data_IF_299988997795
#
_entry.id   IF_299988997795
#
_cell.length_a   1.000
_cell.length_b   1.000
_cell.length_c   1.000
_cell.angle_alpha   90.00
_cell.angle_beta   90.00
_cell.angle_gamma   90.00
#
_symmetry.space_group_name_H-M   'P 1'
#
loop_
_entity.id
_entity.type
_entity.pdbx_description
1 polymer ?
#
# COMPACT_ATOMS: atom_id res chain seq x y z
N UNK A 1 -21.85 -6.59 12.42
CA UNK A 1 -20.51 -6.23 11.78
C UNK A 1 -20.01 -7.58 11.27
N UNK A 2 -19.25 -7.26 10.23
CA UNK A 2 -18.23 -7.77 9.23
C UNK A 2 -17.24 -7.50 9.43
N UNK A 3 -16.12 -8.50 10.16
CA UNK A 3 -14.60 -8.49 10.08
C UNK A 3 -14.16 -8.32 8.37
N UNK A 4 -13.72 -6.80 7.87
CA UNK A 4 -13.06 -7.43 6.76
C UNK A 4 -11.32 -8.06 7.10
N UNK A 5 -11.27 -9.90 6.45
CA UNK A 5 -9.68 -10.09 6.18
C UNK A 5 -8.72 -10.38 5.76
N UNK A 6 -7.96 -9.42 5.76
CA UNK A 6 -7.03 -8.61 5.20
C UNK A 6 -6.25 -10.13 4.55
N UNK A 7 -6.13 -10.75 5.71
CA UNK A 7 -5.29 -11.92 5.35
C UNK A 7 -5.89 -12.69 4.92
N UNK A 8 -7.21 -13.05 4.54
CA UNK A 8 -7.29 -13.91 3.89
C UNK A 8 -7.69 -13.58 2.37
N UNK A 9 -7.81 -12.61 2.09
CA UNK A 9 -8.17 -11.68 0.90
C UNK A 9 -6.47 -11.87 0.16
N UNK A 10 -5.54 -10.91 0.92
CA UNK A 10 -4.37 -11.07 0.42
C UNK A 10 -3.63 -12.25 -0.21
N UNK A 11 -4.01 -13.90 0.99
CA UNK A 11 -3.33 -14.74 0.27
C UNK A 11 -4.09 -15.59 -0.93
N UNK A 12 -5.44 -14.58 -1.00
CA UNK A 12 -6.47 -15.16 -2.02
C UNK A 12 -5.75 -14.73 -3.62
N UNK A 13 -5.53 -12.94 -3.16
CA UNK A 13 -4.42 -12.52 -4.54
C UNK A 13 -3.41 -12.87 -4.53
N UNK A 14 -2.41 -13.37 -3.37
CA UNK A 14 -1.06 -14.22 -3.90
C UNK A 14 -1.17 -15.76 -4.60
N UNK A 15 -2.14 -16.51 -4.53
CA UNK A 15 -2.68 -17.60 -4.91
C UNK A 15 -2.67 -17.14 -6.48
N UNK A 16 -4.04 -16.11 -6.95
CA UNK A 16 -4.04 -15.15 -8.20
C UNK A 16 -2.76 -15.15 -8.71
N UNK A 17 -1.79 -14.17 -8.08
CA UNK A 17 -0.35 -14.06 -8.68
C UNK A 17 0.69 -15.23 -9.13
N UNK A 18 0.37 -16.00 -7.92
CA UNK A 18 1.07 -17.70 -8.25
C UNK A 18 0.77 -17.88 -9.27
N UNK A 19 -0.56 -18.26 -9.93
CA UNK A 19 -1.03 -18.45 -10.96
C UNK A 19 -0.12 -17.88 -12.64
N UNK A 20 -0.69 -16.68 -12.12
CA UNK A 20 -0.17 -16.04 -13.33
C UNK A 20 1.42 -16.05 -13.90
N UNK A 21 2.18 -15.66 -12.61
CA UNK A 21 3.81 -16.11 -12.61
C UNK A 21 3.93 -17.59 -12.99
N UNK A 22 3.40 -18.28 -13.00
CA UNK A 22 3.20 -19.94 -13.63
C UNK A 22 3.55 -19.70 -14.63
N UNK A 23 2.22 -19.03 -15.28
CA UNK A 23 2.36 -18.67 -16.95
C UNK A 23 2.93 -18.22 -17.40
N UNK A 24 3.09 -16.92 -16.99
CA UNK A 24 4.52 -16.38 -17.49
C UNK A 24 5.47 -17.33 -17.49
N UNK A 25 6.26 -17.97 -16.87
CA UNK A 25 7.62 -18.89 -17.03
C UNK A 25 7.44 -20.01 -17.61
N UNK A 26 6.28 -20.35 -17.82
CA UNK A 26 5.79 -21.38 -18.80
C UNK A 26 6.43 -20.65 -20.53
N UNK A 27 6.10 -19.22 -20.38
CA UNK A 27 6.37 -19.00 -21.75
C UNK A 27 7.71 -18.23 -21.72
N UNK A 28 8.26 -18.89 -21.30
CA UNK A 28 9.91 -17.70 -20.46
C UNK A 28 9.84 -16.50 -20.31
N UNK A 29 9.25 -16.27 -19.70
CA UNK A 29 9.15 -14.66 -19.14
C UNK A 29 9.51 -14.69 -17.60
N UNK A 30 10.35 -14.41 -17.13
CA UNK A 30 11.10 -14.54 -15.10
C UNK A 30 10.82 -13.20 -14.92
N UNK A 31 10.16 -13.04 -14.01
CA UNK A 31 10.02 -12.00 -12.92
C UNK A 31 11.04 -11.74 -12.07
N UNK A 32 11.48 -10.64 -11.45
CA UNK A 32 12.33 -10.63 -10.84
C UNK A 32 12.26 -8.49 -9.91
N UNK A 33 12.21 -9.44 -8.69
CA UNK A 33 12.11 -7.90 -8.16
C UNK A 33 13.82 -7.52 -7.38
N UNK A 34 13.52 -5.98 -7.27
CA UNK A 34 14.66 -5.44 -6.88
C UNK A 34 14.24 -5.43 -4.73
N UNK A 35 15.01 -5.14 -4.13
CA UNK A 35 14.39 -4.99 -2.79
C UNK A 35 15.13 -4.14 -2.40
N UNK A 36 15.63 -2.59 -2.47
CA UNK A 36 16.69 -1.91 -1.88
C UNK A 36 16.85 -1.64 -0.10
N UNK A 37 16.93 -1.90 0.67
CA UNK A 37 17.53 -1.33 2.21
C UNK A 37 18.64 -0.40 2.31
N UNK A 38 18.65 0.39 3.20
CA UNK A 38 19.77 0.88 3.69
C UNK A 38 19.47 1.11 5.21
N UNK A 39 20.67 0.43 5.88
CA UNK A 39 20.26 0.29 7.71
C UNK A 39 19.24 -1.06 7.73
N UNK A 40 19.30 -0.76 9.53
CA UNK A 40 18.98 -2.02 9.73
C UNK A 40 17.64 -2.00 11.16
N UNK A 41 16.96 -0.69 10.24
CA UNK A 41 15.50 -0.67 11.52
C UNK A 41 14.86 -1.76 11.23
N UNK A 42 14.51 -2.19 12.70
CA UNK A 42 13.73 -3.46 12.80
C UNK A 42 12.48 -3.48 12.34
N UNK A 43 11.78 -2.62 11.98
CA UNK A 43 10.45 -2.37 11.52
C UNK A 43 10.73 -2.76 9.78
N UNK A 44 11.44 -2.03 9.38
CA UNK A 44 12.07 -2.47 7.88
C UNK A 44 12.57 -3.47 7.49
N UNK A 45 13.13 -4.30 8.51
CA UNK A 45 13.50 -5.38 8.43
C UNK A 45 12.65 -6.56 8.28
N UNK A 46 11.72 -6.24 9.23
CA UNK A 46 10.16 -7.12 9.19
C UNK A 46 9.65 -7.51 7.78
N UNK A 47 9.36 -6.21 7.13
CA UNK A 47 8.52 -5.82 6.02
C UNK A 47 9.65 -6.45 4.90
N UNK A 48 10.73 -6.42 4.60
CA UNK A 48 11.61 -6.54 3.71
C UNK A 48 11.52 -7.99 4.47
N UNK A 49 11.86 -8.82 5.14
CA UNK A 49 11.51 -10.47 5.67
C UNK A 49 10.26 -10.86 4.61
N UNK A 50 9.27 -10.50 5.01
CA UNK A 50 8.02 -10.70 4.60
C UNK A 50 7.47 -10.50 2.72
N UNK A 51 8.29 -9.42 2.15
CA UNK A 51 8.22 -9.31 0.94
C UNK A 51 9.01 -10.07 0.38
N UNK A 52 10.17 -10.67 0.55
CA UNK A 52 11.30 -11.58 0.26
C UNK A 52 10.11 -13.13 0.08
N UNK A 53 9.82 -13.35 1.06
CA UNK A 53 8.54 -14.69 1.32
C UNK A 53 7.62 -14.54 0.65
N UNK A 54 6.83 -13.53 0.22
CA UNK A 54 5.73 -13.53 -0.52
C UNK A 54 6.39 -13.71 -1.83
N UNK A 55 7.51 -12.99 -2.31
CA UNK A 55 8.37 -13.68 -3.91
C UNK A 55 8.49 -14.62 -4.11
N UNK A 56 9.14 -15.59 -2.82
CA UNK A 56 9.29 -17.05 -3.48
C UNK A 56 7.92 -17.58 -3.26
N UNK A 57 7.39 -17.37 -2.14
CA UNK A 57 5.59 -18.11 -2.61
C UNK A 57 5.46 -18.11 -3.82
N UNK A 58 5.19 -16.76 -4.28
CA UNK A 58 4.29 -16.11 -5.83
C UNK A 58 5.55 -16.94 -7.07
N UNK A 59 6.72 -17.10 -6.66
CA UNK A 59 7.84 -17.54 -7.40
C UNK A 59 8.39 -16.61 -8.38
N UNK A 60 8.49 -14.85 -7.78
CA UNK A 60 9.32 -13.92 -8.33
C UNK A 60 10.20 -14.07 -7.78
N UNK A 61 11.48 -13.67 -8.39
CA UNK A 61 12.65 -13.68 -7.75
C UNK A 61 12.93 -12.58 -7.34
N UNK A 62 13.40 -12.69 -5.80
CA UNK A 62 14.07 -11.05 -5.06
C UNK A 62 15.37 -11.33 -5.39
N UNK A 63 15.52 -10.29 -5.85
CA UNK A 63 17.48 -9.19 -5.41
C UNK A 63 16.91 -8.42 -4.50
N UNK A 64 17.98 -8.88 -3.57
CA UNK A 64 18.03 -7.61 -2.26
C UNK A 64 19.36 -7.16 -2.05
N UNK A 65 19.59 -5.79 -1.97
CA UNK A 65 20.33 -4.88 -1.74
C UNK A 65 20.42 -4.42 -0.05
N UNK A 66 20.79 -5.40 0.74
CA UNK A 66 21.03 -4.88 2.27
C UNK A 66 22.49 -3.92 2.38
N UNK A 67 22.35 -2.49 2.80
CA UNK A 67 23.25 -1.36 2.72
C UNK A 67 23.41 -1.18 3.81
N UNK A 68 24.46 -0.67 4.39
CA UNK A 68 24.76 -0.22 5.40
C UNK A 68 24.46 0.98 5.69
N UNK A 69 24.16 1.80 6.87
CA UNK A 69 23.34 3.18 6.98
C UNK A 69 23.67 4.01 6.95
N UNK A 70 25.26 4.12 7.00
CA UNK A 70 26.02 5.32 6.16
C UNK A 70 26.27 5.03 4.76
N UNK A 71 25.29 4.38 3.65
CA UNK A 71 25.57 4.70 2.66
C UNK A 71 25.30 6.12 2.11
N UNK A 72 25.88 6.32 1.34
CA UNK A 72 25.92 7.70 0.80
C UNK A 72 24.87 7.86 -0.61
N UNK A 73 24.50 9.25 -0.77
CA UNK A 73 23.19 9.29 -1.91
C UNK A 73 23.85 8.53 -2.94
N UNK A 74 25.01 8.90 -3.24
CA UNK A 74 26.07 9.01 -4.85
C UNK A 74 25.36 7.22 -5.10
N UNK A 75 26.19 6.42 -3.80
CA UNK A 75 26.17 4.74 -3.62
C UNK A 75 24.69 4.52 -3.96
N UNK A 76 24.06 5.03 -3.60
CA UNK A 76 21.96 4.11 -3.04
C UNK A 76 21.61 4.59 -4.88
N UNK A 77 22.17 5.83 -5.54
CA UNK A 77 21.57 6.34 -6.95
C UNK A 77 22.11 5.23 -8.09
N UNK A 78 23.50 4.62 -7.19
CA UNK A 78 24.33 3.55 -8.25
C UNK A 78 23.60 2.50 -8.76
N UNK A 79 23.11 2.19 -7.55
CA UNK A 79 22.27 0.78 -7.21
C UNK A 79 20.98 1.12 -8.21
N UNK A 80 20.50 1.62 -8.13
CA UNK A 80 19.24 2.67 -7.97
C UNK A 80 19.26 2.46 -10.32
N UNK A 81 20.38 3.25 -10.71
CA UNK A 81 20.62 3.04 -11.83
C UNK A 81 20.69 1.48 -12.31
N UNK A 82 22.41 1.01 -11.50
CA UNK A 82 21.80 -0.09 -12.22
C UNK A 82 20.91 -1.05 -12.30
N UNK A 83 19.91 -1.14 -11.14
CA UNK A 83 18.56 -1.78 -11.49
C UNK A 83 17.57 -1.33 -12.53
N UNK A 84 17.63 -0.12 -13.09
CA UNK A 84 17.19 0.46 -13.66
C UNK A 84 17.30 0.08 -15.14
N UNK A 85 18.91 -0.36 -15.55
CA UNK A 85 19.68 -0.58 -16.86
C UNK A 85 19.30 -2.34 -16.85
N UNK A 86 19.27 -3.03 -15.67
CA UNK A 86 19.23 -4.37 -15.87
C UNK A 86 17.67 -4.84 -16.42
N UNK A 87 17.81 -5.54 -17.50
CA UNK A 87 16.68 -6.03 -17.95
C UNK A 87 15.94 -7.01 -17.58
N UNK A 88 16.94 -7.99 -16.61
CA UNK A 88 16.09 -9.41 -15.94
C UNK A 88 14.94 -8.08 -14.32
N UNK A 89 15.06 -7.39 -13.79
CA UNK A 89 14.64 -6.68 -13.30
C UNK A 89 13.84 -5.95 -13.59
N UNK A 90 12.26 -6.64 -13.13
CA UNK A 90 11.15 -5.96 -13.83
C UNK A 90 10.39 -4.73 -12.90
N UNK A 91 10.46 -5.02 -11.96
CA UNK A 91 10.35 -4.06 -10.55
C UNK A 91 11.37 -3.68 -9.57
N UNK A 92 11.37 -2.42 -9.05
CA UNK A 92 12.15 -1.68 -7.93
C UNK A 92 11.71 -1.13 -6.74
N UNK A 93 11.83 -1.55 -5.83
CA UNK A 93 11.36 -1.24 -4.50
C UNK A 93 12.61 -0.89 -3.23
N UNK A 94 12.37 0.61 -3.02
CA UNK A 94 12.89 1.37 -2.00
C UNK A 94 12.42 1.12 -0.56
N UNK A 95 13.10 0.67 0.40
CA UNK A 95 12.38 0.28 1.00
C UNK A 95 12.37 1.80 2.48
N UNK A 96 11.20 2.24 2.34
CA UNK A 96 11.27 3.42 3.03
C UNK A 96 10.72 3.47 4.52
N UNK A 97 11.27 3.73 5.86
CA UNK A 97 12.03 5.12 5.88
C UNK A 97 13.18 5.21 5.20
N UNK A 98 14.00 5.93 4.73
CA UNK A 98 15.71 5.89 4.10
C UNK A 98 16.13 7.05 5.77
N UNK A 99 17.48 6.17 5.81
CA UNK A 99 18.23 6.94 6.59
C UNK A 99 18.20 8.61 6.37
N UNK A 100 18.10 9.47 7.78
CA UNK A 100 17.91 10.98 7.47
C UNK A 100 18.74 11.76 6.54
N UNK A 101 20.15 11.49 6.29
CA UNK A 101 20.96 12.17 5.01
C UNK A 101 20.64 11.69 3.65
N UNK A 102 20.04 10.55 3.13
CA UNK A 102 18.86 10.76 2.21
C UNK A 102 18.40 11.31 1.88
N UNK A 103 18.04 11.87 0.46
CA UNK A 103 16.82 12.29 -0.13
C UNK A 103 16.03 11.44 -0.37
N UNK A 104 14.84 11.04 -0.23
CA UNK A 104 13.82 10.03 -0.48
C UNK A 104 13.11 10.61 -1.93
N UNK A 105 12.70 11.82 -2.03
CA UNK A 105 12.64 12.28 -3.07
C UNK A 105 13.15 11.97 -4.55
N UNK A 106 14.44 12.18 -4.45
CA UNK A 106 15.26 12.25 -5.17
C UNK A 106 15.78 10.78 -5.71
N UNK A 107 15.90 9.75 -4.41
CA UNK A 107 15.33 8.18 -4.85
C UNK A 107 14.36 8.09 -5.57
N UNK A 108 12.93 8.16 -5.42
CA UNK A 108 11.91 7.57 -6.11
C UNK A 108 11.91 8.56 -6.87
N UNK A 109 12.55 9.79 -7.54
CA UNK A 109 12.43 10.12 -8.89
C UNK A 109 13.35 9.22 -9.92
N UNK A 110 14.03 8.77 -9.52
CA UNK A 110 15.56 7.88 -10.32
C UNK A 110 14.99 6.83 -10.74
N UNK A 111 13.82 5.91 -9.96
CA UNK A 111 13.19 5.06 -10.15
C UNK A 111 13.00 4.77 -11.88
N UNK A 112 13.17 4.09 -12.80
CA UNK A 112 12.37 4.17 -13.96
C UNK A 112 10.63 3.65 -14.16
N UNK A 113 9.93 4.61 -13.84
CA UNK A 113 8.47 4.35 -14.14
C UNK A 113 7.89 3.52 -14.17
N UNK A 114 8.62 2.87 -15.62
CA UNK A 114 8.18 1.32 -16.19
C UNK A 114 8.43 -0.01 -15.11
N UNK A 115 9.23 0.60 -13.92
CA UNK A 115 9.69 -0.82 -12.71
C UNK A 115 9.33 -0.17 -11.24
N UNK A 116 8.91 1.50 -11.53
CA UNK A 116 8.30 1.86 -10.01
C UNK A 116 6.85 0.54 -9.42
N UNK A 117 7.21 -0.06 -8.77
CA UNK A 117 6.07 -1.16 -8.28
C UNK A 117 5.27 -0.87 -6.89
N UNK A 118 6.36 0.28 -6.53
CA UNK A 118 5.48 0.73 -5.15
C UNK A 118 3.91 1.58 -5.41
N UNK A 119 4.24 2.17 -6.39
CA UNK A 119 3.05 3.42 -7.88
C UNK A 119 3.51 4.76 -6.87
N UNK A 120 4.56 5.10 -6.78
CA UNK A 120 5.04 6.43 -5.67
C UNK A 120 5.86 7.12 -6.73
N UNK A 121 6.34 7.12 -8.18
CA UNK A 121 6.53 8.29 -9.05
C UNK A 121 5.58 9.01 -9.74
N UNK A 122 5.74 9.88 -9.62
CA UNK A 122 4.85 11.14 -10.54
C UNK A 122 3.90 10.83 -11.34
N UNK A 123 4.87 9.63 -12.35
CA UNK A 123 4.42 9.67 -13.56
C UNK A 123 3.30 8.12 -13.11
N UNK A 124 3.86 7.23 -12.47
CA UNK A 124 2.34 6.58 -12.08
C UNK A 124 1.52 6.99 -11.27
N UNK A 125 1.10 8.39 -10.44
CA UNK A 125 0.65 8.96 -9.92
C UNK A 125 -0.13 9.91 -10.70
N UNK A 126 0.41 10.39 -11.86
CA UNK A 126 -0.54 11.45 -12.83
C UNK A 126 -1.34 9.95 -13.74
N UNK A 127 -0.67 9.08 -14.15
CA UNK A 127 -1.51 7.99 -14.91
C UNK A 127 -2.78 7.31 -13.97
N UNK A 128 -2.35 7.11 -12.59
CA UNK A 128 -3.49 6.81 -11.85
C UNK A 128 -5.03 7.55 -12.00
N UNK A 129 -4.36 9.15 -11.99
CA UNK A 129 -5.08 10.15 -11.33
C UNK A 129 -5.96 10.41 -13.28
N UNK A 130 -5.66 10.41 -14.18
CA UNK A 130 -6.44 10.37 -15.39
C UNK A 130 -6.62 9.28 -15.67
N UNK A 131 -6.82 7.60 -14.75
CA UNK A 131 -6.81 7.10 -15.65
C UNK A 131 -6.68 6.47 -16.25
N UNK A 132 -4.80 6.29 -16.99
CA UNK A 132 -4.39 5.70 -17.37
C UNK A 132 -3.41 4.67 -17.04
N UNK A 133 -2.90 3.30 -17.87
CA UNK A 133 -2.30 1.77 -17.62
C UNK A 133 -0.96 2.62 -16.72
N UNK A 134 -0.64 1.92 -15.75
CA UNK A 134 0.33 2.20 -14.70
C UNK A 134 0.06 1.38 -13.83
N UNK A 135 1.26 2.00 -12.57
CA UNK A 135 0.99 1.10 -11.12
C UNK A 135 0.38 1.93 -9.95
N UNK A 136 -0.79 1.31 -9.59
CA UNK A 136 -1.18 1.94 -8.58
C UNK A 136 -0.67 1.68 -7.52
N UNK A 137 -0.34 2.53 -6.09
CA UNK A 137 0.37 2.25 -5.07
C UNK A 137 -0.46 1.42 -4.60
N UNK A 138 0.21 0.19 -3.75
CA UNK A 138 -0.26 -1.06 -3.27
C UNK A 138 -1.03 -0.80 -1.88
N UNK A 139 -0.98 -0.04 -1.05
CA UNK A 139 -1.78 0.61 -0.19
C UNK A 139 -3.11 0.53 -0.37
N UNK A 140 -3.17 2.05 -1.18
CA UNK A 140 -4.71 2.32 -1.58
C UNK A 140 -5.06 0.83 -2.49
N UNK A 141 -4.85 0.81 -3.58
CA UNK A 141 -5.32 -0.79 -4.71
C UNK A 141 -5.19 -1.82 -3.35
N UNK A 142 -4.60 -1.80 -1.95
CA UNK A 142 -5.08 -3.18 -1.40
C UNK A 142 -6.55 -2.94 -1.09
N UNK A 143 -6.77 -1.14 -0.22
CA UNK A 143 -7.87 -0.96 -0.07
C UNK A 143 -9.17 -1.26 -0.78
N UNK A 144 -9.06 -0.83 -2.37
CA UNK A 144 -9.70 -1.02 -3.15
C UNK A 144 -10.31 -2.62 -3.51
N UNK A 145 -9.32 -3.97 -3.19
CA UNK A 145 -9.17 -4.99 -3.27
C UNK A 145 -10.58 -5.96 -2.14
N UNK A 146 -10.10 -4.89 -0.71
CA UNK A 146 -10.46 -5.38 0.72
C UNK A 146 -12.45 -5.21 0.01
N UNK A 147 -12.35 -3.68 0.23
CA UNK A 147 -13.98 -3.36 0.13
C UNK A 147 -14.55 -4.27 -1.25
N UNK A 148 -14.09 -4.32 -2.13
CA UNK A 148 -14.81 -5.22 -3.33
C UNK A 148 -14.42 -7.05 -2.91
N UNK A 149 -13.62 -7.55 -2.27
CA UNK A 149 -13.75 -8.82 -2.16
C UNK A 149 -14.18 -8.85 -1.03
N UNK A 150 -15.11 -7.74 -0.06
CA UNK A 150 -15.71 -8.46 1.34
C UNK A 150 -17.32 -8.01 0.70
N UNK A 151 -17.93 -7.55 -0.49
CA UNK A 151 -18.89 -6.94 -0.84
C UNK A 151 -19.20 -5.82 -0.44
N UNK A 152 -18.52 -4.71 -0.72
CA UNK A 152 -18.67 -3.35 -0.23
C UNK A 152 -19.12 -2.45 -1.49
N UNK A 153 -20.10 -1.93 -1.81
CA UNK A 153 -20.05 -1.42 -2.93
C UNK A 153 -19.75 0.20 -2.45
N UNK A 154 -19.10 0.79 -3.25
CA UNK A 154 -18.18 2.25 -3.55
C UNK A 154 -18.96 2.92 -4.01
N UNK A 155 -19.60 2.51 -5.57
CA UNK A 155 -20.41 3.07 -5.98
C UNK A 155 -21.91 4.43 -5.43
N UNK A 156 -21.34 5.99 -5.76
CA UNK A 156 -22.41 6.75 -5.09
C UNK A 156 -22.36 6.70 -3.77
N UNK A 157 -21.50 6.01 -2.97
CA UNK A 157 -21.37 6.24 -1.50
C UNK A 157 -20.39 7.81 -1.04
N UNK A 158 -20.72 7.81 0.02
CA UNK A 158 -19.81 9.39 0.62
C UNK A 158 -18.63 8.29 1.45
N UNK A 159 -17.65 8.76 0.53
CA UNK A 159 -16.50 8.39 1.19
C UNK A 159 -15.50 9.38 1.69
N UNK A 160 -15.20 9.03 2.97
CA UNK A 160 -13.97 10.35 3.53
C UNK A 160 -12.61 9.32 3.78
N UNK A 161 -11.82 10.17 3.59
CA UNK A 161 -10.11 9.71 3.60
C UNK A 161 -9.35 10.72 4.53
N UNK A 162 -9.43 10.10 5.95
CA UNK A 162 -8.63 11.04 6.69
C UNK A 162 -7.20 10.85 6.49
N UNK A 163 -6.01 11.88 6.13
CA UNK A 163 -5.39 11.45 5.59
C UNK A 163 -4.80 12.17 4.76
N UNK A 164 -3.78 12.76 4.36
CA UNK A 164 -3.16 13.50 2.73
C UNK A 164 -2.11 13.39 2.52
N UNK A 165 -1.32 11.94 3.16
CA UNK A 165 -0.15 11.85 2.20
C UNK A 165 0.04 11.09 0.98
N UNK A 166 1.17 11.56 0.34
CA UNK A 166 1.65 11.53 -1.38
C UNK A 166 1.54 9.62 -1.37
N UNK A 167 1.59 9.10 -0.79
CA UNK A 167 1.46 6.98 -0.84
C UNK A 167 0.33 7.01 -0.05
N UNK A 168 -0.77 7.34 0.21
CA UNK A 168 -1.40 6.96 1.01
C UNK A 168 -3.02 7.55 0.82
N UNK A 169 -2.57 9.00 1.49
CA UNK A 169 -4.33 9.73 1.51
C UNK A 169 -4.55 10.05 -0.19
N UNK A 170 -3.83 10.48 -0.69
CA UNK A 170 -3.96 11.45 -1.84
C UNK A 170 -4.11 10.09 -3.20
N UNK A 171 -3.37 8.91 -3.45
CA UNK A 171 -3.72 7.95 -4.11
C UNK A 171 -4.98 7.21 -3.32
N UNK A 172 -5.64 6.62 -2.17
CA UNK A 172 -6.79 6.97 -1.76
C UNK A 172 -8.15 7.46 -1.97
N UNK A 173 -7.71 8.26 -2.03
CA UNK A 173 -8.82 9.28 -2.31
C UNK A 173 -9.33 9.19 -3.77
N UNK A 174 -8.25 9.43 -4.75
CA UNK A 174 -8.69 9.43 -6.39
C UNK A 174 -8.56 7.77 -6.92
N UNK A 175 -8.65 6.59 -5.63
CA UNK A 175 -8.93 5.33 -6.25
C UNK A 175 -10.74 5.19 -6.19
N UNK A 176 -11.20 5.82 -4.94
CA UNK A 176 -12.42 5.53 -4.30
C UNK A 176 -13.00 6.76 -5.66
N UNK A 177 -12.42 7.81 -6.04
CA UNK A 177 -13.39 8.29 -6.97
C UNK A 177 -13.32 7.19 -8.45
N UNK A 178 -12.53 6.86 -8.45
CA UNK A 178 -12.56 5.81 -9.80
C UNK A 178 -13.82 4.71 -9.44
N UNK A 179 -14.16 4.44 -8.13
CA UNK A 179 -14.93 3.61 -8.31
C UNK A 179 -16.28 4.19 -8.14
N UNK A 180 -16.12 5.38 -8.59
CA UNK A 180 -17.70 6.35 -8.59
C UNK A 180 -17.93 7.02 -7.26
N UNK A 181 -16.84 7.01 -6.37
CA UNK A 181 -17.17 7.39 -5.04
C UNK A 181 -17.22 9.02 -4.82
N UNK A 182 -17.87 9.56 -3.79
CA UNK A 182 -18.14 10.55 -3.72
C UNK A 182 -16.59 10.96 -2.72
N UNK A 183 -15.73 11.74 -2.94
CA UNK A 183 -14.84 11.51 -2.12
C UNK A 183 -14.82 13.29 -1.25
N UNK A 184 -14.28 13.16 -0.35
CA UNK A 184 -13.58 14.28 1.06
C UNK A 184 -12.87 13.63 1.60
N UNK A 185 -11.49 14.30 1.20
CA UNK A 185 -10.28 14.25 1.81
C UNK A 185 -9.76 16.03 3.37
N UNK A 186 -9.86 14.36 4.60
CA UNK A 186 -9.47 15.67 5.83
C UNK A 186 -7.80 15.20 6.16
N UNK A 187 -8.11 16.60 7.19
CA UNK A 187 -6.35 16.65 7.42
C UNK A 187 -6.25 17.47 8.37
N UNK A 188 -5.15 17.68 9.18
CA UNK A 188 -5.16 18.36 10.15
C UNK A 188 -5.49 19.92 10.53
N UNK A 189 -6.15 20.35 8.83
CA UNK A 189 -6.62 21.49 8.96
C UNK A 189 -8.10 21.50 8.86
N UNK A 190 -8.44 20.64 8.95
CA UNK A 190 -9.98 20.54 8.46
C UNK A 190 -10.63 21.11 9.67
N UNK A 191 -11.73 21.73 9.74
CA UNK A 191 -12.69 22.21 10.89
C UNK A 191 -13.71 21.38 11.25
N UNK A 192 -14.13 20.82 11.75
CA UNK A 192 -15.59 19.79 12.63
C UNK A 192 -15.06 18.80 11.61
N UNK A 193 -14.02 18.25 12.26
CA UNK A 193 -13.66 16.85 11.36
C UNK A 193 -14.15 15.86 12.04
N UNK A 194 -14.65 15.85 13.09
CA UNK A 194 -15.94 14.98 13.46
C UNK A 194 -17.19 14.39 12.66
N UNK A 195 -18.22 15.90 12.70
CA UNK A 195 -19.04 15.90 11.80
C UNK A 195 -19.09 15.15 9.82
N UNK A 196 -17.54 15.90 9.66
CA UNK A 196 -17.01 15.59 8.07
C UNK A 196 -17.22 13.76 8.47
N UNK A 197 -16.48 13.26 9.15
CA UNK A 197 -16.69 11.99 9.35
C UNK A 197 -18.03 11.48 9.16
N UNK A 198 -18.63 11.98 10.26
CA UNK A 198 -20.13 11.16 10.70
C UNK A 198 -20.59 11.10 9.45
N UNK A 199 -20.43 11.66 8.25
CA UNK A 199 -21.11 11.90 6.81
C UNK A 199 -20.97 10.52 6.10
N UNK A 200 -19.52 9.79 6.38
CA UNK A 200 -18.49 8.44 5.81
C UNK A 200 -19.82 7.29 5.77
N UNK A 201 -20.26 6.64 4.58
CA UNK A 201 -20.52 5.38 4.32
C UNK A 201 -19.48 4.54 4.13
N UNK A 202 -18.28 4.88 3.92
CA UNK A 202 -16.79 4.08 3.96
C UNK A 202 -16.29 5.49 4.56
N UNK A 203 -15.33 5.01 5.80
CA UNK A 203 -14.27 5.90 6.20
C UNK A 203 -12.99 5.15 6.28
N UNK A 204 -11.88 5.88 5.19
CA UNK A 204 -10.65 5.53 5.90
C UNK A 204 -9.42 6.08 6.31
N UNK A 205 -9.09 5.85 7.41
CA UNK A 205 -8.06 6.42 8.22
C UNK A 205 -7.14 6.12 7.84
N UNK A 206 -6.13 6.93 7.54
CA UNK A 206 -4.59 6.67 7.07
C UNK A 206 -3.69 8.13 7.70
N UNK A 207 -3.52 8.88 8.85
CA UNK A 207 -2.94 9.68 9.85
C UNK A 207 -1.84 9.56 10.65
N UNK A 208 -1.91 8.17 11.03
CA UNK A 208 -0.03 7.33 11.49
C UNK A 208 -0.57 7.78 13.74
N UNK A 209 -1.65 7.97 13.77
CA UNK A 209 -2.34 8.19 15.02
C UNK A 209 -2.66 7.35 15.72
N UNK A 210 -2.21 6.68 16.58
CA UNK A 210 -2.95 5.84 17.33
C UNK A 210 -4.23 5.55 18.07
N UNK A 211 -5.40 4.94 18.20
CA UNK A 211 -6.36 5.25 18.23
C UNK A 211 -7.35 6.44 18.04
N UNK A 212 -6.88 7.27 17.63
CA UNK A 212 -7.20 8.95 17.07
C UNK A 212 -8.86 8.66 17.05
N UNK A 213 -9.23 7.83 15.83
CA UNK A 213 -10.63 8.08 15.84
C UNK A 213 -11.97 7.10 16.37
N UNK A 214 -12.16 7.45 17.45
CA UNK A 214 -13.28 6.95 18.46
C UNK A 214 -14.65 6.70 17.72
N UNK A 215 -15.70 6.11 18.69
CA UNK A 215 -16.95 5.81 17.81
C UNK A 215 -17.83 7.07 17.65
N UNK A 216 -17.21 8.46 18.25
CA UNK A 216 -17.89 10.00 18.20
C UNK A 216 -17.74 10.64 16.51
N UNK A 217 -16.61 9.56 16.05
CA UNK A 217 -16.22 10.05 14.51
C UNK A 217 -17.13 9.13 13.42
N UNK A 218 -17.95 8.28 13.88
CA UNK A 218 -18.13 7.20 12.90
C UNK A 218 -19.87 7.17 13.00
N UNK A 219 -20.80 6.83 12.26
CA UNK A 219 -21.95 7.00 11.97
C UNK A 219 -22.60 5.53 11.76
N UNK A 220 -23.40 5.22 12.71
CA UNK A 220 -23.73 3.84 12.94
C UNK A 220 -24.11 3.25 11.46
N UNK A 221 -23.42 2.04 11.30
CA UNK A 221 -23.31 1.33 9.50
C UNK A 221 -22.71 1.52 8.98
N UNK A 222 -21.21 2.70 8.99
CA UNK A 222 -20.40 2.46 8.03
C UNK A 222 -19.27 1.53 8.31
N UNK A 223 -18.75 1.78 7.14
CA UNK A 223 -17.66 0.84 7.13
C UNK A 223 -16.17 1.64 7.13
N UNK A 224 -15.67 0.67 8.11
CA UNK A 224 -14.62 1.75 8.39
C UNK A 224 -13.00 0.93 8.23
N UNK A 225 -11.97 1.56 7.47
CA UNK A 225 -10.54 0.62 6.40
C UNK A 225 -10.17 2.18 7.70
N UNK A 226 -8.93 0.78 8.96
CA UNK A 226 -7.75 1.12 9.28
C UNK A 226 -6.71 1.00 8.46
N UNK A 227 -5.93 2.13 8.01
CA UNK A 227 -4.70 1.58 7.25
C UNK A 227 -3.11 1.74 8.27
N UNK A 228 -3.62 2.57 9.93
CA UNK A 228 -3.03 2.89 10.68
C UNK A 228 -2.06 1.38 11.26
N UNK A 229 -0.60 1.43 11.42
CA UNK A 229 0.11 0.26 11.95
C UNK A 229 0.75 0.97 13.41
N UNK A 230 0.78 0.87 14.22
CA UNK A 230 1.36 1.20 15.33
C UNK A 230 1.63 0.32 16.58
N UNK A 231 2.54 0.21 17.12
CA UNK A 231 3.11 -0.54 18.49
C UNK A 231 2.23 0.52 19.62
N UNK A 232 1.14 -0.03 21.03
CA UNK A 232 1.25 0.30 21.65
C UNK A 232 1.93 0.10 23.01
N UNK A 233 1.76 1.22 24.33
CA UNK A 233 1.95 0.58 25.27
C UNK A 233 2.52 -0.98 26.20
N UNK A 234 1.26 -1.80 25.44
CA UNK A 234 1.56 -3.04 25.57
C UNK A 234 2.72 -3.59 24.88
N UNK A 235 3.24 -3.83 23.48
CA UNK A 235 4.15 -4.12 22.85
C UNK A 235 2.73 -4.79 21.47
N UNK A 236 1.58 -4.73 21.71
CA UNK A 236 0.81 -4.66 20.54
C UNK A 236 0.52 -3.85 19.56
N UNK A 237 0.02 -4.41 19.14
CA UNK A 237 -0.37 -4.03 17.05
C UNK A 237 -1.43 -3.06 17.34
N UNK A 238 -1.89 -1.76 16.73
CA UNK A 238 -3.15 -1.32 16.70
C UNK A 238 -2.95 -0.42 15.73
N UNK A 239 -4.15 0.11 15.26
CA UNK A 239 -4.46 1.17 14.45
C UNK A 239 -4.44 2.58 15.10
N UNK A 240 -5.18 3.24 13.80
CA UNK A 240 -5.39 4.62 14.17
C UNK A 240 -6.56 4.79 14.56
N UNK A 241 -7.74 3.74 14.70
CA UNK A 241 -9.16 3.67 15.33
C UNK A 241 -8.93 2.95 16.25
N UNK A 242 -9.87 3.31 17.24
CA UNK A 242 -10.01 3.06 18.34
C UNK A 242 -11.19 1.71 18.24
N UNK A 243 -10.65 0.45 17.45
CA UNK A 243 -11.19 -0.85 17.07
C UNK A 243 -12.19 -1.30 18.34
N UNK A 244 -12.30 -1.26 19.19
CA UNK A 244 -13.32 -1.63 20.65
C UNK A 244 -14.33 -0.79 20.88
N UNK A 245 -14.02 0.40 20.54
CA UNK A 245 -15.45 1.27 20.55
C UNK A 245 -15.91 1.55 19.05
N UNK A 246 -15.45 1.43 18.00
CA UNK A 246 -15.73 1.83 16.34
C UNK A 246 -17.04 0.68 16.18
N UNK A 247 -16.22 -0.65 16.67
CA UNK A 247 -16.44 -1.74 15.49
C UNK A 247 -18.07 -2.22 15.85
N UNK A 248 -18.59 -1.65 16.99
CA UNK A 248 -20.03 -2.11 17.66
C UNK A 248 -21.05 -1.12 16.56
N UNK A 249 -20.20 -0.09 16.07
CA UNK A 249 -20.93 0.94 15.46
C UNK A 249 -20.99 0.72 13.90
N UNK A 250 -19.96 -0.27 13.53
CA UNK A 250 -19.88 -0.22 11.81
C UNK A 250 -20.40 -1.78 11.52
N UNK A 251 -21.43 -1.59 9.98
CA UNK A 251 -21.78 -2.74 9.42
C UNK A 251 -20.33 -3.99 9.33
N UNK A 252 -18.92 -2.70 8.17
CA UNK A 252 -17.93 -3.62 8.37
C UNK A 252 -16.38 -2.95 8.92
N UNK A 253 -15.06 -3.40 9.21
CA UNK A 253 -14.59 -2.79 9.74
C UNK A 253 -13.48 -3.69 9.17
N UNK A 254 -11.69 -3.10 9.36
CA UNK A 254 -10.35 -3.67 9.05
C UNK A 254 -10.06 -3.79 10.56
N UNK A 255 -9.36 -5.21 10.83
CA UNK A 255 -8.21 -5.48 12.41
C UNK A 255 -7.56 -5.09 11.75
N UNK A 256 -6.86 -4.20 13.14
CA UNK A 256 -5.45 -4.28 13.44
C UNK A 256 -4.57 -4.92 14.18
N UNK A 257 -3.44 -6.43 14.28
CA UNK A 257 -3.09 -6.46 12.31
C UNK A 257 -4.36 -7.62 12.22
N UNK A 258 -3.71 -7.33 10.54
CA UNK A 258 -4.23 -8.21 10.03
C UNK A 258 -5.27 -7.79 8.84
N UNK A 259 -5.86 -6.52 8.85
CA UNK A 259 -6.55 -5.74 7.67
C UNK A 259 -5.83 -5.37 6.73
N UNK A 260 -5.24 -4.10 6.34
CA UNK A 260 -4.78 -3.65 5.15
C UNK A 260 -3.32 -4.22 5.04
N UNK A 261 -2.82 -3.80 6.52
CA UNK A 261 -1.44 -4.27 6.26
C UNK A 261 -0.33 -5.38 5.63
N UNK A 262 -1.68 -7.25 5.33
CA UNK A 262 -0.89 -8.24 4.37
C UNK A 262 -1.53 -7.39 3.06
N UNK A 263 -2.72 -6.41 2.64
CA UNK A 263 -2.87 -6.01 1.22
C UNK A 263 -1.89 -5.60 0.56
N UNK A 264 -0.73 -4.54 1.00
CA UNK A 264 -0.27 -3.82 0.18
C UNK A 264 1.06 -4.91 0.14
N UNK A 265 1.81 -6.00 0.71
CA UNK A 265 2.34 -7.10 0.21
C UNK A 265 1.86 -8.01 -1.15
N UNK A 266 0.80 -8.30 -0.74
CA UNK A 266 0.20 -9.04 -1.79
C UNK A 266 -0.31 -7.77 -3.51
N UNK A 267 -0.45 -6.81 -3.31
CA UNK A 267 -0.65 -5.90 -4.11
C UNK A 267 0.60 -5.28 -5.12
N UNK A 268 1.80 -5.26 -4.26
CA UNK A 268 3.58 -5.32 -4.87
C UNK A 268 3.61 -6.61 -5.76
N UNK A 269 3.23 -7.88 -5.25
CA UNK A 269 3.34 -8.97 -6.05
C UNK A 269 2.22 -8.93 -7.15
N UNK A 270 1.23 -8.07 -7.51
CA UNK A 270 0.62 -8.16 -8.60
C UNK A 270 1.17 -6.76 -9.27
N UNK A 271 1.75 -5.88 -8.75
CA UNK A 271 2.43 -4.93 -9.69
C UNK A 271 3.33 -5.17 -10.06
N UNK A 272 4.13 -6.45 -9.76
CA UNK A 272 5.17 -7.43 -10.36
C UNK A 272 4.91 -7.81 -11.75
N UNK A 273 3.92 -8.50 -11.65
CA UNK A 273 3.25 -9.36 -12.84
C UNK A 273 3.21 -8.29 -13.46
N UNK A 274 1.91 -7.32 -13.09
CA UNK A 274 1.92 -5.82 -14.10
C UNK A 274 3.08 -5.32 -15.09
N UNK A 275 4.38 -5.54 -14.12
CA UNK A 275 5.10 -4.52 -15.15
C UNK A 275 5.79 -5.56 -16.09
N UNK A 276 5.61 -7.07 -16.02
CA UNK A 276 5.85 -7.70 -16.60
C UNK A 276 5.32 -7.54 -18.04
N UNK A 277 3.70 -7.75 -17.86
CA UNK A 277 3.03 -7.28 -18.76
C UNK A 277 2.55 -6.10 -19.73
N UNK A 278 2.75 -4.93 -18.66
CA UNK A 278 3.07 -3.93 -19.43
C UNK A 278 4.39 -3.40 -20.30
N UNK A 279 5.39 -3.95 -19.85
CA UNK A 279 6.49 -2.32 -19.92
C UNK A 279 7.54 -4.12 -20.58
N UNK A 280 7.31 -5.58 -20.11
CA UNK A 280 8.17 -6.73 -20.51
C UNK A 280 8.03 -6.83 -21.91
N UNK A 281 9.24 -6.95 -22.27
CA UNK A 281 9.69 -7.45 -24.12
C UNK A 281 9.83 -9.14 -23.86
#
# INVERSE_FOLDING_TARGET
>A
MQIIDGKKISQEIKDEVKEEVAQLKAEGKDIALAVIQVGADPASSVYVRNKKRACEYVGIESVSYELPEETTQEELMAIVDKCNKDPKINGILVQLPLPKHLDEDEVLLAIDPKKDVDGFHPVSVGNMVIGEKGFLPCTPAGVIQLLKRSGVEIDGKECVVVGRSNIVGKPMAMLLLRENGTVTVCHSHTKDLKEVCKRADILVVAIGKPKFIDDSYVKDGAVVIDVGIHINENNKLCGDVDYDKVAPKTSAITPVPGGVGPMTIAMLMKNCVESKKLFGE
#
